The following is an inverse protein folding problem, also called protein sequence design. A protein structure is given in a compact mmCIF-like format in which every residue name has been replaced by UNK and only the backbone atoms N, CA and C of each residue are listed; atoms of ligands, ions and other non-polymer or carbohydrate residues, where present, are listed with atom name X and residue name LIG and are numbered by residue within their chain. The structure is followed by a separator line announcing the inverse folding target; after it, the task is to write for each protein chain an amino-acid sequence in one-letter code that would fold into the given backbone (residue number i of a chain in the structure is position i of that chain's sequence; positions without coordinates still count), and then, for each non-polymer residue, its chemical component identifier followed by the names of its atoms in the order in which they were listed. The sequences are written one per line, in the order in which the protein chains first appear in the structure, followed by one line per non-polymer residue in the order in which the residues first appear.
data_IF_112520701296
#
_entry.id   IF_112520701296
#
_cell.length_a   1.000
_cell.length_b   1.000
_cell.length_c   1.000
_cell.angle_alpha   90.00
_cell.angle_beta   90.00
_cell.angle_gamma   90.00
#
_symmetry.space_group_name_H-M   'P 1'
#
loop_
_entity.id
_entity.type
_entity.pdbx_description
1 polymer ?
#
# COMPACT_ATOMS: atom_id res chain seq x y z
N UNK A 1 -4.87 -38.16 -10.56
CA UNK A 1 -6.50 -37.70 -9.79
C UNK A 1 -5.85 -37.51 -8.70
N UNK A 2 -5.81 -36.47 -8.56
CA UNK A 2 -4.90 -35.61 -7.20
C UNK A 2 -6.21 -35.41 -6.45
N UNK A 3 -5.70 -35.68 -5.13
CA UNK A 3 -6.56 -35.77 -4.17
C UNK A 3 -6.65 -34.42 -3.04
N UNK A 4 -6.86 -33.49 -3.56
CA UNK A 4 -6.66 -32.32 -2.90
C UNK A 4 -7.27 -30.77 -3.25
N UNK A 5 -8.56 -30.74 -4.12
CA UNK A 5 -9.24 -29.75 -4.44
C UNK A 5 -10.24 -30.21 -3.75
N UNK A 6 -10.58 -29.44 -2.13
CA UNK A 6 -11.65 -29.41 -1.92
C UNK A 6 -12.83 -27.70 -2.19
N UNK A 7 -13.50 -27.90 -2.91
CA UNK A 7 -14.18 -26.59 -3.71
C UNK A 7 -15.34 -26.38 -2.07
N UNK A 8 -14.99 -25.26 -2.12
CA UNK A 8 -16.04 -24.77 -0.84
C UNK A 8 -17.04 -24.07 -1.48
N UNK A 9 -18.24 -24.57 -1.13
CA UNK A 9 -19.54 -23.49 -2.36
C UNK A 9 -19.97 -22.16 -1.09
N UNK A 10 -19.69 -20.88 -1.37
CA UNK A 10 -20.34 -19.75 -0.82
C UNK A 10 -21.53 -19.54 -1.41
N UNK A 11 -22.65 -19.71 0.24
CA UNK A 11 -24.00 -18.95 -0.88
C UNK A 11 -23.84 -17.50 -0.12
N UNK A 12 -23.98 -16.56 -1.72
CA UNK A 12 -23.99 -15.03 -0.94
C UNK A 12 -25.16 -14.56 -1.02
N UNK A 13 -25.25 -13.07 -0.42
CA UNK A 13 -26.43 -12.54 -0.01
C UNK A 13 -27.93 -12.53 -0.78
N UNK A 14 -27.30 -12.19 -2.10
CA UNK A 14 -27.98 -12.75 -3.46
C UNK A 14 -29.09 -14.18 -3.64
N UNK A 15 -28.78 -15.20 -2.95
CA UNK A 15 -28.99 -16.72 -3.28
C UNK A 15 -28.07 -17.48 -4.24
N UNK A 16 -27.22 -16.84 -4.87
CA UNK A 16 -26.17 -17.47 -5.81
C UNK A 16 -24.73 -18.25 -5.28
N UNK A 17 -24.94 -19.49 -5.12
CA UNK A 17 -23.49 -20.21 -5.04
C UNK A 17 -22.45 -20.14 -6.12
N UNK A 18 -21.17 -19.67 -5.42
CA UNK A 18 -19.83 -19.73 -5.70
C UNK A 18 -19.22 -20.37 -5.22
N UNK A 19 -18.34 -21.22 -6.37
CA UNK A 19 -17.59 -21.94 -5.69
C UNK A 19 -16.25 -21.29 -5.56
N UNK A 20 -15.89 -21.60 -4.96
CA UNK A 20 -14.12 -21.12 -4.06
C UNK A 20 -13.40 -21.71 -4.31
N UNK A 21 -12.47 -21.97 -5.03
CA UNK A 21 -10.97 -22.77 -4.46
C UNK A 21 -10.37 -22.42 -3.15
N UNK A 22 -10.32 -23.21 -2.30
CA UNK A 22 -9.67 -23.03 -1.35
C UNK A 22 -8.17 -23.76 -1.47
N UNK A 23 -7.45 -23.20 -2.84
CA UNK A 23 -5.89 -23.31 -2.93
C UNK A 23 -5.27 -22.63 -2.26
N UNK A 24 -4.92 -22.84 -1.18
CA UNK A 24 -4.30 -22.22 -0.07
C UNK A 24 -2.53 -22.68 -0.89
N UNK A 25 -2.22 -21.43 -1.78
CA UNK A 25 -1.10 -20.86 -2.14
C UNK A 25 -0.30 -20.85 -0.51
N UNK A 26 -0.20 -22.09 -0.11
CA UNK A 26 0.27 -22.35 1.46
C UNK A 26 2.34 -22.97 0.43
N UNK A 27 3.27 -22.60 0.45
CA UNK A 27 4.30 -22.55 -0.30
C UNK A 27 4.31 -24.68 0.46
N UNK A 28 4.17 -25.50 -0.36
CA UNK A 28 3.93 -26.45 0.45
C UNK A 28 5.77 -26.81 0.30
N UNK A 29 6.23 -27.57 1.89
CA UNK A 29 7.30 -27.92 2.00
C UNK A 29 8.47 -27.26 2.09
N UNK A 30 8.46 -26.56 3.41
CA UNK A 30 9.79 -26.25 3.88
C UNK A 30 10.98 -27.60 4.52
N UNK A 31 10.21 -28.77 4.17
CA UNK A 31 10.48 -29.72 4.70
C UNK A 31 11.37 -30.90 4.32
N UNK A 32 11.44 -31.46 2.91
CA UNK A 32 12.08 -32.66 2.43
C UNK A 32 12.40 -31.48 1.04
N UNK A 33 13.52 -30.56 1.11
CA UNK A 33 14.34 -30.66 -0.45
C UNK A 33 15.12 -31.75 -0.84
N UNK A 34 14.59 -32.16 -2.10
CA UNK A 34 14.89 -33.57 -2.56
C UNK A 34 16.50 -33.68 -2.76
N UNK A 35 16.99 -34.27 -1.59
CA UNK A 35 18.58 -33.97 -1.75
C UNK A 35 18.62 -35.17 -3.20
N UNK A 36 18.55 -34.76 -4.28
CA UNK A 36 18.45 -35.42 -5.64
C UNK A 36 20.98 -35.55 -5.24
N UNK A 37 20.67 -37.23 -5.41
CA UNK A 37 21.97 -37.71 -5.54
C UNK A 37 22.23 -37.94 -6.55
N UNK A 38 22.87 -36.60 -7.38
CA UNK A 38 23.95 -36.79 -8.50
C UNK A 38 24.67 -37.71 -9.45
N UNK A 39 23.88 -38.57 -10.19
CA UNK A 39 24.67 -40.02 -10.31
C UNK A 39 25.94 -40.06 -10.81
N UNK A 40 25.93 -38.65 -11.91
CA UNK A 40 26.82 -38.44 -12.63
C UNK A 40 28.16 -37.80 -12.31
N UNK A 41 28.18 -37.68 -10.88
CA UNK A 41 29.49 -36.74 -10.79
C UNK A 41 30.89 -37.68 -11.38
N UNK A 42 31.23 -36.92 -12.09
CA UNK A 42 32.83 -37.58 -12.99
C UNK A 42 34.00 -36.89 -12.07
N UNK A 43 34.40 -37.93 -11.48
CA UNK A 43 35.59 -37.14 -10.49
C UNK A 43 36.62 -35.70 -11.13
N UNK A 44 37.27 -35.04 -9.69
CA UNK A 44 37.59 -33.66 -9.82
C UNK A 44 38.68 -33.43 -10.98
N UNK A 45 39.30 -34.85 -10.82
CA UNK A 45 40.69 -34.87 -11.92
C UNK A 45 40.14 -35.26 -13.22
N UNK A 46 38.96 -35.74 -14.02
CA UNK A 46 38.43 -36.03 -15.07
C UNK A 46 38.74 -35.11 -16.24
N UNK A 47 39.33 -34.88 -17.31
CA UNK A 47 39.42 -33.62 -18.16
C UNK A 47 37.82 -33.40 -19.06
N UNK A 48 37.41 -31.85 -19.13
CA UNK A 48 36.64 -31.53 -19.54
C UNK A 48 35.95 -32.29 -20.49
N UNK A 49 35.04 -32.97 -20.30
CA UNK A 49 34.08 -33.96 -21.69
C UNK A 49 33.23 -32.71 -22.53
N UNK A 50 33.08 -33.36 -23.72
CA UNK A 50 32.72 -31.91 -24.93
C UNK A 50 30.82 -31.82 -24.41
N UNK A 51 30.33 -32.34 -23.42
CA UNK A 51 28.89 -32.10 -22.83
C UNK A 51 28.87 -31.01 -21.87
N UNK A 52 30.04 -30.76 -20.86
CA UNK A 52 30.07 -29.75 -20.49
C UNK A 52 29.71 -28.14 -20.64
N UNK A 53 29.96 -27.78 -22.05
CA UNK A 53 29.39 -26.88 -22.46
C UNK A 53 28.05 -26.36 -21.74
N UNK A 54 27.11 -27.39 -22.76
CA UNK A 54 25.63 -27.79 -22.76
C UNK A 54 24.93 -27.81 -20.90
N UNK A 55 25.58 -28.14 -20.46
CA UNK A 55 25.40 -28.37 -19.17
C UNK A 55 25.97 -27.42 -18.14
N UNK A 56 26.87 -26.81 -18.31
CA UNK A 56 26.94 -25.25 -17.40
C UNK A 56 25.79 -23.70 -18.03
N UNK A 57 25.63 -23.91 -19.57
CA UNK A 57 24.61 -23.14 -20.48
C UNK A 57 23.89 -23.66 -19.26
N UNK A 58 22.88 -24.45 -19.06
CA UNK A 58 21.41 -25.24 -18.66
C UNK A 58 21.46 -24.44 -17.16
N UNK A 59 22.44 -24.91 -16.36
CA UNK A 59 22.76 -24.84 -15.10
C UNK A 59 23.08 -23.18 -15.11
N UNK A 60 23.93 -22.60 -15.80
CA UNK A 60 23.53 -20.55 -16.04
C UNK A 60 22.36 -20.27 -15.52
N UNK A 61 21.23 -20.41 -16.98
CA UNK A 61 20.12 -20.36 -17.47
C UNK A 61 19.41 -19.87 -15.98
N UNK A 62 18.98 -21.24 -15.41
CA UNK A 62 18.54 -21.88 -14.32
C UNK A 62 19.07 -21.04 -13.22
N UNK A 63 20.00 -20.85 -12.43
CA UNK A 63 20.66 -20.02 -11.44
C UNK A 63 20.12 -18.11 -11.80
N UNK A 64 19.80 -18.33 -13.15
CA UNK A 64 19.68 -16.98 -13.45
C UNK A 64 17.91 -16.70 -13.37
N UNK A 65 17.17 -17.20 -14.00
CA UNK A 65 16.05 -17.53 -13.51
C UNK A 65 15.49 -17.17 -12.22
N UNK A 66 16.14 -18.30 -11.58
CA UNK A 66 15.99 -18.34 -10.08
C UNK A 66 16.14 -16.61 -9.16
N UNK A 67 17.57 -16.26 -9.63
CA UNK A 67 17.76 -14.88 -9.01
C UNK A 67 16.94 -14.31 -9.70
N UNK A 68 16.36 -14.21 -10.70
CA UNK A 68 15.33 -12.90 -11.16
C UNK A 68 13.94 -13.17 -10.66
N UNK A 69 13.62 -14.59 -10.66
CA UNK A 69 12.07 -14.62 -9.34
C UNK A 69 12.31 -13.95 -8.14
N UNK A 70 13.33 -14.24 -7.60
CA UNK A 70 13.34 -13.94 -6.15
C UNK A 70 13.74 -12.12 -6.27
N UNK A 71 14.35 -11.75 -7.14
CA UNK A 71 14.74 -10.20 -7.28
C UNK A 71 12.67 -9.59 -7.08
N UNK A 72 12.03 -10.18 -8.09
CA UNK A 72 10.72 -9.93 -8.68
C UNK A 72 9.78 -9.87 -7.19
N UNK A 73 10.48 -10.92 -6.65
CA UNK A 73 9.02 -10.92 -5.67
C UNK A 73 9.35 -10.06 -4.66
N UNK A 74 11.07 -10.18 -4.46
CA UNK A 74 10.97 -8.88 -3.41
C UNK A 74 11.04 -7.42 -4.17
N UNK A 75 10.66 -7.16 -4.86
CA UNK A 75 10.22 -5.77 -5.43
C UNK A 75 9.07 -5.89 -5.83
N UNK A 76 7.63 -6.88 -5.69
CA UNK A 76 6.15 -6.95 -5.23
C UNK A 76 6.37 -6.91 -3.68
N UNK A 77 7.08 -7.28 -2.91
CA UNK A 77 6.85 -7.26 -1.57
C UNK A 77 7.18 -6.00 -1.10
N UNK A 78 7.99 -5.41 -1.58
CA UNK A 78 8.20 -4.19 -1.26
C UNK A 78 7.53 -2.80 -1.52
N UNK A 79 6.85 -2.81 -2.93
CA UNK A 79 5.97 -2.23 -3.54
C UNK A 79 4.55 -2.53 -2.52
N UNK A 80 3.99 -3.40 -2.25
CA UNK A 80 2.72 -4.09 -1.25
C UNK A 80 3.05 -3.52 0.01
N UNK A 81 4.36 -3.11 1.06
CA UNK A 81 4.93 -2.95 2.27
C UNK A 81 5.01 -1.28 2.05
N UNK A 82 5.05 -1.10 0.91
CA UNK A 82 4.97 0.60 0.99
C UNK A 82 3.72 1.22 0.44
N UNK A 83 2.56 0.42 -0.11
CA UNK A 83 1.20 1.03 -0.58
C UNK A 83 0.62 0.42 0.99
N UNK A 84 0.67 -0.35 1.64
CA UNK A 84 0.03 -0.34 3.19
C UNK A 84 -0.08 0.57 4.12
N UNK A 85 1.74 0.65 4.04
CA UNK A 85 1.89 2.20 4.79
C UNK A 85 1.59 2.92 4.23
N UNK A 86 1.92 4.01 3.31
CA UNK A 86 1.26 4.90 2.95
C UNK A 86 -0.38 4.75 2.88
N UNK A 87 -0.98 3.93 2.71
CA UNK A 87 -2.81 3.80 3.04
C UNK A 87 -2.65 3.74 4.60
N UNK A 88 -1.71 3.34 5.47
CA UNK A 88 -2.01 3.37 6.82
C UNK A 88 -2.10 4.76 7.15
N UNK A 89 -1.36 5.40 6.66
CA UNK A 89 -0.26 6.69 7.08
C UNK A 89 -2.15 7.62 6.93
N UNK A 90 -2.25 7.05 5.26
CA UNK A 90 -3.59 7.94 5.55
C UNK A 90 -4.83 8.17 5.95
N UNK A 91 -5.31 6.78 6.64
CA UNK A 91 -5.91 6.64 7.57
C UNK A 91 -6.24 6.95 8.97
N UNK A 92 -5.09 7.11 9.15
CA UNK A 92 -4.44 7.56 10.56
C UNK A 92 -4.76 9.36 10.64
N UNK A 93 -4.11 9.77 9.66
CA UNK A 93 -4.57 11.71 9.20
C UNK A 93 -5.97 11.65 9.36
N UNK A 94 -6.76 10.83 8.96
CA UNK A 94 -7.98 10.94 8.37
C UNK A 94 -8.83 10.74 9.85
N UNK A 95 -8.20 9.76 10.46
CA UNK A 95 -9.21 9.36 12.05
C UNK A 95 -9.08 10.68 13.07
N UNK A 96 -7.63 11.13 13.21
CA UNK A 96 -7.32 12.22 14.14
C UNK A 96 -8.06 13.40 13.88
N UNK A 97 -8.01 13.73 11.95
CA UNK A 97 -8.95 14.87 11.76
C UNK A 97 -10.56 14.42 12.58
N UNK A 98 -10.93 13.53 11.95
CA UNK A 98 -12.47 13.30 12.27
C UNK A 98 -12.44 13.03 14.01
N UNK A 99 -11.83 12.80 14.87
CA UNK A 99 -11.89 12.51 16.44
C UNK A 99 -11.58 14.08 16.58
N UNK A 100 -10.53 14.64 16.02
CA UNK A 100 -10.56 16.10 16.13
C UNK A 100 -11.93 17.05 16.53
N UNK A 101 -12.88 16.76 15.53
CA UNK A 101 -14.04 17.57 15.24
C UNK A 101 -15.01 16.69 15.59
N UNK A 102 -15.07 15.54 15.72
CA UNK A 102 -16.36 14.90 17.03
C UNK A 102 -16.10 15.24 18.21
N UNK A 103 -14.67 15.79 18.91
CA UNK A 103 -14.45 16.21 20.20
C UNK A 103 -14.91 17.40 20.18
N UNK A 104 -14.96 18.50 18.96
CA UNK A 104 -15.20 19.82 18.83
C UNK A 104 -17.08 19.58 19.06
N UNK A 105 -17.78 18.91 18.53
CA UNK A 105 -19.15 18.52 17.95
C UNK A 105 -19.74 18.53 19.69
N UNK A 106 -18.95 17.43 20.64
CA UNK A 106 -18.95 16.85 21.43
C UNK A 106 -19.55 18.27 22.79
N UNK A 107 -18.14 18.62 22.33
CA UNK A 107 -17.78 19.93 23.52
C UNK A 107 -18.90 21.27 23.27
N UNK A 108 -19.42 21.75 22.06
CA UNK A 108 -20.90 22.08 21.64
C UNK A 108 -22.23 22.08 22.23
N UNK A 109 -21.96 20.88 21.91
CA UNK A 109 -23.02 19.98 22.36
C UNK A 109 -24.13 19.73 24.18
N UNK A 110 -22.06 19.85 24.54
CA UNK A 110 -22.40 20.11 26.15
C UNK A 110 -22.42 21.57 26.85
N UNK A 111 -21.92 22.08 26.16
CA UNK A 111 -22.41 23.34 26.29
C UNK A 111 -23.99 24.12 26.25
N UNK A 112 -23.99 23.29 25.19
CA UNK A 112 -25.27 23.99 24.65
C UNK A 112 -26.48 23.21 25.61
N UNK A 113 -26.53 22.01 26.27
CA UNK A 113 -27.11 21.33 26.87
C UNK A 113 -27.62 21.99 28.32
N UNK A 114 -26.04 22.42 28.69
CA UNK A 114 -26.06 23.19 30.16
C UNK A 114 -26.82 24.42 30.12
N UNK A 115 -26.77 25.63 29.35
CA UNK A 115 -27.33 26.75 28.96
C UNK A 115 -29.12 26.54 28.83
N UNK A 116 -29.32 25.22 28.24
CA UNK A 116 -30.84 24.84 28.25
C UNK A 116 -31.49 24.78 29.43
N UNK A 117 -30.60 24.03 30.54
CA UNK A 117 -31.44 23.47 32.11
C UNK A 117 -31.02 24.35 32.96
N UNK A 118 -30.37 25.85 32.36
CA UNK A 118 -30.52 27.33 33.21
C UNK A 118 -31.87 28.22 32.78
N UNK A 119 -31.89 28.02 31.49
CA UNK A 119 -32.59 28.83 30.73
C UNK A 119 -34.26 28.16 30.73
N UNK A 120 -34.21 27.03 31.33
CA UNK A 120 -35.45 26.30 31.59
C UNK A 120 -36.19 26.48 32.66
N UNK A 121 -35.32 26.82 34.11
CA UNK A 121 -35.67 27.04 35.27
C UNK A 121 -36.16 28.54 35.33
N UNK A 122 -35.61 29.44 34.19
CA UNK A 122 -35.76 30.82 34.34
C UNK A 122 -37.17 31.77 33.69
N UNK A 123 -37.48 30.48 33.15
CA UNK A 123 -39.07 30.71 31.80
C UNK A 123 -40.17 30.35 32.31
N UNK A 124 -40.42 29.40 33.93
CA UNK A 124 -41.32 28.70 34.09
C UNK A 124 -42.18 30.09 34.83
N UNK A 125 -41.87 31.35 35.01
CA UNK A 125 -43.09 32.67 35.72
C UNK A 125 -42.90 33.24 34.93
N UNK A 126 -42.76 33.45 33.24
CA UNK A 126 -43.48 34.46 32.76
C UNK A 126 -44.05 33.38 30.68
N UNK A 127 -44.97 32.82 30.75
CA UNK A 127 -45.51 32.40 29.68
C UNK A 127 -47.09 31.72 29.66
N UNK A 128 -47.94 32.91 29.60
CA UNK A 128 -48.95 32.93 29.31
C UNK A 128 -49.69 34.00 28.82
N UNK A 129 -49.11 34.52 27.71
CA UNK A 129 -49.73 35.25 26.35
C UNK A 129 -49.00 34.91 24.64
N UNK A 130 -49.88 35.26 24.01
CA UNK A 130 -49.47 35.63 22.83
C UNK A 130 -49.05 34.74 21.61
N UNK A 131 -50.73 34.13 21.51
CA UNK A 131 -50.63 33.61 20.04
C UNK A 131 -50.13 34.42 18.57
N UNK A 132 -50.02 34.35 17.38
CA UNK A 132 -49.98 34.34 16.11
C UNK A 132 -49.38 35.04 15.02
N UNK A 133 -49.09 33.71 14.08
CA UNK A 133 -48.63 34.17 12.43
C UNK A 133 -47.34 35.00 12.24
N UNK A 134 -47.03 34.26 11.07
CA UNK A 134 -46.52 35.22 9.78
C UNK A 134 -45.34 34.35 9.18
N UNK A 135 -45.35 33.49 8.23
CA UNK A 135 -44.60 34.20 6.75
C UNK A 135 -43.15 33.21 6.64
N UNK A 136 -43.00 32.61 5.74
CA UNK A 136 -42.05 32.89 4.39
C UNK A 136 -40.67 33.14 4.28
N UNK A 137 -39.53 32.95 4.01
CA UNK A 137 -38.67 33.42 3.37
C UNK A 137 -37.62 32.45 2.86
N UNK A 138 -37.55 31.93 1.59
CA UNK A 138 -36.64 31.34 0.84
C UNK A 138 -35.04 31.78 1.43
N UNK A 139 -34.43 30.73 0.88
CA UNK A 139 -33.06 31.24 1.12
C UNK A 139 -32.02 29.99 0.28
N UNK A 140 -31.77 30.33 -0.81
CA UNK A 140 -30.62 29.81 -1.71
C UNK A 140 -29.35 29.08 -1.54
N UNK A 141 -29.08 28.31 -1.65
CA UNK A 141 -28.18 27.34 -0.87
C UNK A 141 -27.02 28.17 -2.42
N UNK A 142 -25.75 28.39 -1.82
CA UNK A 142 -24.58 28.63 -2.35
C UNK A 142 -23.76 27.48 -2.66
N UNK A 143 -24.26 27.06 -4.24
CA UNK A 143 -22.74 26.26 -5.49
C UNK A 143 -21.48 26.98 -4.64
N UNK A 144 -21.03 25.88 -4.00
CA UNK A 144 -19.39 26.06 -3.83
C UNK A 144 -18.22 25.06 -4.99
N UNK A 145 -18.22 25.58 -6.13
CA UNK A 145 -17.49 25.24 -7.10
C UNK A 145 -15.81 25.72 -6.32
N UNK A 146 -15.46 24.03 -6.45
CA UNK A 146 -13.91 24.26 -5.84
C UNK A 146 -13.63 22.93 -6.72
N UNK A 147 -12.92 23.67 -8.08
CA UNK A 147 -12.02 22.72 -8.94
C UNK A 147 -10.77 21.59 -8.56
N UNK A 148 -10.91 20.32 -8.81
CA UNK A 148 -10.04 19.45 -8.27
C UNK A 148 -9.42 19.10 -9.74
N UNK A 149 -8.74 20.06 -9.52
CA UNK A 149 -6.88 20.00 -11.13
C UNK A 149 -6.26 19.28 -10.09
N UNK A 150 -6.34 18.03 -10.16
CA UNK A 150 -4.96 17.12 -9.94
C UNK A 150 -4.53 17.23 -10.86
N UNK A 151 -3.70 17.59 -11.95
CA UNK A 151 -2.86 17.51 -13.25
C UNK A 151 -2.36 15.61 -12.59
N UNK A 152 -2.69 14.80 -13.47
CA UNK A 152 -2.30 13.87 -13.83
C UNK A 152 -1.00 13.35 -14.86
N UNK A 153 0.14 13.33 -15.01
CA UNK A 153 0.20 12.22 -16.00
C UNK A 153 1.23 13.43 -17.27
N UNK A 154 2.49 13.58 -17.24
CA UNK A 154 3.44 13.10 -18.25
C UNK A 154 4.82 12.73 -17.91
N UNK A 155 4.98 11.32 -17.97
CA UNK A 155 5.75 10.33 -18.17
C UNK A 155 6.19 10.00 -19.32
N UNK A 156 7.10 10.96 -19.19
CA UNK A 156 8.08 10.46 -20.66
C UNK A 156 9.06 9.31 -20.22
N UNK A 157 9.08 8.56 -21.49
CA UNK A 157 9.32 7.21 -21.32
C UNK A 157 10.91 8.05 -21.68
N UNK A 158 11.79 7.08 -21.46
CA UNK A 158 13.36 7.39 -21.59
C UNK A 158 13.41 6.06 -22.02
N UNK A 159 13.88 6.24 -23.25
CA UNK A 159 14.07 5.54 -24.69
C UNK A 159 16.03 5.22 -24.51
N UNK A 160 16.29 4.17 -24.79
CA UNK A 160 17.75 3.57 -24.92
C UNK A 160 18.96 4.57 -25.82
N UNK A 161 19.92 5.06 -25.07
CA UNK A 161 21.61 5.34 -26.52
C UNK A 161 22.61 4.46 -25.54
N UNK A 162 22.94 3.15 -26.08
CA UNK A 162 24.46 3.44 -26.71
C UNK A 162 25.32 3.79 -26.21
N UNK A 163 26.23 3.19 -25.36
CA UNK A 163 28.25 3.24 -25.45
C UNK A 163 28.37 3.83 -26.29
N UNK A 164 29.46 4.98 -26.15
CA UNK A 164 30.39 5.74 -27.09
C UNK A 164 31.34 5.66 -26.02
N UNK A 165 32.38 5.13 -26.66
CA UNK A 165 34.09 5.03 -25.92
C UNK A 165 34.34 6.45 -25.55
N UNK A 166 35.26 6.73 -24.90
CA UNK A 166 36.51 7.47 -24.40
C UNK A 166 36.72 8.96 -24.41
N UNK A 167 36.90 9.12 -23.41
CA UNK A 167 38.06 10.83 -23.30
C UNK A 167 37.29 11.30 -22.06
N UNK A 168 39.01 11.55 -21.23
CA UNK A 168 38.86 12.32 -19.90
C UNK A 168 38.97 13.93 -20.24
N UNK A 169 38.08 14.03 -19.67
CA UNK A 169 38.47 15.80 -19.44
C UNK A 169 38.24 16.54 -17.69
N UNK A 170 38.85 16.85 -16.88
CA UNK A 170 38.44 17.57 -15.32
C UNK A 170 37.47 19.25 -15.60
N UNK A 171 37.32 19.49 -15.19
CA UNK A 171 36.19 20.29 -15.18
C UNK A 171 35.47 21.20 -13.82
N UNK A 172 36.23 21.45 -12.52
CA UNK A 172 35.77 22.25 -11.79
C UNK A 172 34.95 23.11 -11.94
N UNK A 173 33.74 23.43 -11.89
CA UNK A 173 33.17 24.34 -11.56
C UNK A 173 31.67 24.65 -11.26
N UNK A 174 30.59 24.15 -10.01
CA UNK A 174 29.73 25.27 -9.27
C UNK A 174 28.78 24.51 -8.31
N UNK A 175 29.70 25.43 -7.72
CA UNK A 175 28.04 26.24 -5.97
C UNK A 175 27.00 25.98 -6.66
N UNK A 176 26.19 25.41 -6.22
CA UNK A 176 24.44 25.46 -6.02
C UNK A 176 23.84 24.79 -5.32
N UNK A 177 23.86 25.59 -3.83
CA UNK A 177 22.62 25.30 -3.09
C UNK A 177 21.98 23.86 -2.82
N UNK A 178 22.13 23.59 -1.34
CA UNK A 178 21.59 23.18 -0.27
C UNK A 178 20.21 22.76 -0.72
N UNK A 179 19.84 21.93 -1.36
CA UNK A 179 18.43 20.98 -1.17
C UNK A 179 18.49 20.64 -0.32
N UNK A 180 17.34 20.70 0.91
CA UNK A 180 17.05 19.76 1.82
C UNK A 180 16.85 17.99 1.15
N UNK A 181 17.32 17.13 1.52
CA UNK A 181 17.48 15.93 1.26
C UNK A 181 16.33 15.57 2.98
N UNK A 182 14.82 15.55 2.40
CA UNK A 182 14.09 14.69 3.33
C UNK A 182 14.81 13.65 3.55
N UNK A 183 15.20 13.66 4.75
CA UNK A 183 15.47 12.01 5.32
C UNK A 183 14.50 10.90 5.29
N UNK A 184 13.83 10.67 4.49
CA UNK A 184 12.16 9.63 4.35
C UNK A 184 13.41 8.48 6.03
N UNK A 185 13.34 8.73 7.08
CA UNK A 185 13.47 7.57 7.97
C UNK A 185 12.63 6.54 8.21
N UNK A 186 13.50 5.74 7.07
CA UNK A 186 12.87 4.60 7.64
C UNK A 186 13.23 3.31 8.65
N UNK A 187 12.44 3.95 9.58
CA UNK A 187 13.11 3.23 11.08
C UNK A 187 13.00 1.44 10.95
N UNK A 188 14.46 1.30 10.80
CA UNK A 188 14.68 0.19 11.24
C UNK A 188 14.07 -0.95 12.24
N UNK A 189 13.04 -0.50 12.61
CA UNK A 189 11.79 -1.65 13.29
C UNK A 189 12.15 -3.24 12.47
N UNK A 190 13.07 -3.68 12.24
CA UNK A 190 13.24 -5.16 11.87
C UNK A 190 14.36 -5.87 12.63
N UNK A 191 14.92 -5.36 13.53
CA UNK A 191 16.22 -5.46 14.18
C UNK A 191 15.44 -6.74 15.41
N UNK A 192 13.60 -6.42 16.08
CA UNK A 192 13.06 -7.03 16.98
C UNK A 192 12.16 -8.16 16.71
N UNK A 193 12.06 -9.14 15.35
CA UNK A 193 11.83 -10.18 15.82
C UNK A 193 12.61 -11.30 14.99
N UNK A 194 13.94 -11.40 15.55
CA UNK A 194 14.51 -12.78 15.32
C UNK A 194 15.36 -13.01 16.94
#
# INVERSE_FOLDING_TARGET
MDPSKKEEYVMLANGRTVAVSTESTAPNEEGDLPIERLQNVWGSSSGARSEFFDIYCRQRNAELERSEELEKQWKEDLQNKLFHTIRYNRMQKEQIKSEKRKQKRVKKKMKNKGNITESQQNCHEKASECDTSGDKEEATVPVREEGWNNGLDNHQTAEDSTHSSDAVCIRDNRNKTRQECSKIVIFDDLADLL
#
